data_IF_218127322762
#
_entry.id   IF_218127322762
#
_cell.length_a   1.000
_cell.length_b   1.000
_cell.length_c   1.000
_cell.angle_alpha   90.00
_cell.angle_beta   90.00
_cell.angle_gamma   90.00
#
_symmetry.space_group_name_H-M   'P 1'
#
loop_
_entity.id
_entity.type
_entity.pdbx_description
1 polymer ?
#
# COMPACT_ATOMS: atom_id res chain seq x y z
N UNK A 1 26.45 -31.84 -38.31
CA UNK A 1 26.88 -30.77 -38.64
C UNK A 1 26.95 -31.26 -40.16
N UNK A 2 26.49 -31.25 -41.08
CA UNK A 2 26.17 -31.48 -42.52
C UNK A 2 25.01 -30.77 -42.87
N UNK A 3 25.52 -29.64 -43.32
CA UNK A 3 24.65 -28.44 -44.32
C UNK A 3 25.68 -27.67 -44.64
N UNK A 4 26.89 -27.85 -45.06
CA UNK A 4 27.87 -26.48 -45.71
C UNK A 4 27.61 -27.14 -46.85
N UNK A 5 26.40 -26.40 -47.53
CA UNK A 5 26.15 -26.69 -49.09
C UNK A 5 27.58 -26.58 -50.04
N UNK A 6 27.50 -27.06 -51.02
CA UNK A 6 28.41 -27.30 -52.04
C UNK A 6 28.05 -25.73 -52.43
N UNK A 7 28.74 -24.51 -52.16
CA UNK A 7 28.60 -23.27 -52.88
C UNK A 7 29.50 -23.54 -53.92
N UNK A 8 29.52 -22.74 -55.10
CA UNK A 8 30.00 -22.69 -56.26
C UNK A 8 31.33 -21.87 -56.79
N UNK A 9 32.23 -22.20 -55.40
CA UNK A 9 33.22 -21.58 -55.28
C UNK A 9 34.28 -22.35 -55.36
N UNK A 10 35.64 -22.40 -56.51
CA UNK A 10 36.32 -23.02 -56.89
C UNK A 10 37.88 -22.14 -57.22
N UNK A 11 39.18 -22.75 -56.78
CA UNK A 11 39.92 -22.06 -56.72
C UNK A 11 40.41 -21.95 -58.17
N UNK A 12 41.05 -20.58 -59.54
CA UNK A 12 41.49 -21.71 -60.08
C UNK A 12 43.03 -21.58 -60.28
N UNK A 13 43.70 -22.01 -61.44
CA UNK A 13 44.99 -21.98 -61.49
C UNK A 13 45.99 -21.46 -60.73
N UNK A 14 45.57 -20.04 -60.93
CA UNK A 14 46.15 -18.88 -60.47
C UNK A 14 45.96 -18.74 -59.11
N UNK A 15 45.56 -19.57 -58.13
CA UNK A 15 44.79 -19.76 -56.64
C UNK A 15 43.60 -18.59 -56.10
N UNK A 16 43.13 -17.99 -57.30
CA UNK A 16 42.09 -16.87 -57.47
C UNK A 16 40.79 -17.67 -56.96
N UNK A 17 40.05 -17.58 -55.87
CA UNK A 17 38.75 -17.74 -55.70
C UNK A 17 37.33 -17.23 -57.51
N UNK A 18 36.91 -18.57 -57.89
CA UNK A 18 36.10 -18.10 -59.50
C UNK A 18 34.78 -18.94 -58.51
N UNK A 19 33.96 -18.15 -58.66
CA UNK A 19 32.35 -18.24 -58.95
C UNK A 19 31.85 -18.80 -60.00
N UNK A 20 31.81 -20.40 -60.41
CA UNK A 20 31.12 -20.63 -60.87
C UNK A 20 29.39 -20.02 -61.55
N UNK A 21 28.83 -20.08 -62.89
CA UNK A 21 27.77 -20.04 -63.26
C UNK A 21 26.57 -20.17 -61.90
N UNK A 22 25.85 -20.06 -61.35
CA UNK A 22 25.18 -20.83 -60.53
C UNK A 22 24.15 -21.41 -61.33
N UNK A 23 23.76 -22.28 -60.98
CA UNK A 23 21.84 -22.91 -61.66
C UNK A 23 20.81 -22.68 -60.55
N UNK A 24 20.46 -22.46 -61.82
CA UNK A 24 18.91 -21.62 -61.45
C UNK A 24 17.97 -22.47 -60.03
N UNK A 25 18.31 -23.70 -60.38
CA UNK A 25 17.91 -24.77 -58.52
C UNK A 25 18.66 -24.29 -57.55
N UNK A 26 19.74 -23.54 -57.65
CA UNK A 26 20.25 -23.34 -56.11
C UNK A 26 19.52 -21.94 -55.74
N UNK A 27 19.51 -21.24 -56.84
CA UNK A 27 18.76 -19.59 -56.67
C UNK A 27 17.82 -19.91 -56.10
N UNK A 28 16.82 -21.13 -56.46
CA UNK A 28 15.37 -21.30 -56.35
C UNK A 28 15.27 -21.79 -54.66
N UNK A 29 16.57 -22.67 -53.90
CA UNK A 29 16.50 -23.21 -53.14
C UNK A 29 16.78 -21.84 -51.85
N UNK A 30 17.81 -20.96 -52.41
CA UNK A 30 18.52 -19.96 -51.94
C UNK A 30 16.94 -19.01 -51.39
N UNK A 31 16.04 -18.70 -52.33
CA UNK A 31 15.22 -17.67 -52.11
C UNK A 31 14.10 -19.13 -51.50
N UNK A 32 13.63 -20.15 -51.55
CA UNK A 32 12.80 -21.01 -50.43
C UNK A 32 13.44 -20.73 -49.10
N UNK A 33 14.87 -21.13 -48.72
CA UNK A 33 15.56 -20.45 -47.86
C UNK A 33 15.18 -19.17 -46.63
N UNK A 34 15.31 -17.83 -47.99
CA UNK A 34 14.61 -16.85 -47.18
C UNK A 34 13.85 -16.44 -47.08
N UNK A 35 12.73 -17.06 -47.87
CA UNK A 35 11.25 -16.92 -47.91
C UNK A 35 10.94 -17.75 -46.72
N UNK A 36 11.35 -18.69 -46.35
CA UNK A 36 10.84 -20.09 -45.01
C UNK A 36 11.39 -19.37 -43.35
N UNK A 37 12.93 -18.24 -43.63
CA UNK A 37 13.53 -17.48 -42.92
C UNK A 37 12.50 -16.45 -42.17
N UNK A 38 11.69 -15.78 -43.48
CA UNK A 38 11.06 -14.62 -43.02
C UNK A 38 9.81 -14.92 -42.57
N UNK A 39 9.20 -15.98 -42.60
CA UNK A 39 7.51 -16.29 -42.38
C UNK A 39 8.10 -16.85 -40.81
N UNK A 40 9.13 -17.80 -40.77
CA UNK A 40 9.83 -17.98 -39.00
C UNK A 40 9.39 -16.93 -38.50
N UNK A 41 10.33 -15.85 -38.89
CA UNK A 41 10.46 -14.65 -38.20
C UNK A 41 9.53 -13.81 -37.74
N UNK A 42 8.41 -13.59 -38.72
CA UNK A 42 6.94 -12.92 -38.47
C UNK A 42 6.39 -13.53 -37.93
N UNK A 43 6.28 -14.76 -37.86
CA UNK A 43 5.53 -15.37 -36.68
C UNK A 43 5.68 -15.25 -35.60
N UNK A 44 7.34 -15.57 -34.80
CA UNK A 44 7.81 -14.63 -34.11
C UNK A 44 7.73 -13.05 -33.23
N UNK A 45 7.56 -12.73 -34.45
CA UNK A 45 7.25 -10.98 -34.23
C UNK A 45 5.85 -10.87 -33.89
N UNK A 46 5.05 -11.60 -33.95
CA UNK A 46 3.09 -11.79 -34.20
C UNK A 46 3.17 -12.12 -32.60
N UNK A 47 3.74 -13.36 -32.07
CA UNK A 47 4.06 -13.80 -30.82
C UNK A 47 4.21 -12.70 -29.87
N UNK A 48 5.37 -12.14 -30.04
CA UNK A 48 5.97 -11.07 -29.40
C UNK A 48 5.14 -10.04 -29.19
N UNK A 49 4.46 -9.35 -29.83
CA UNK A 49 3.73 -8.06 -29.77
C UNK A 49 1.97 -8.61 -29.27
N UNK A 50 1.71 -9.99 -29.51
CA UNK A 50 0.80 -10.64 -28.76
C UNK A 50 0.85 -10.67 -27.19
N UNK A 51 2.39 -10.67 -26.88
CA UNK A 51 2.50 -10.90 -25.46
C UNK A 51 2.67 -9.66 -24.85
N UNK A 52 3.36 -8.52 -25.46
CA UNK A 52 3.33 -6.94 -25.27
C UNK A 52 1.87 -6.90 -25.07
N UNK A 53 1.37 -6.78 -25.71
CA UNK A 53 -0.16 -6.71 -25.84
C UNK A 53 -0.54 -7.04 -24.33
N UNK A 54 -0.71 -8.08 -23.88
CA UNK A 54 -1.20 -8.86 -22.88
C UNK A 54 -0.33 -8.39 -21.47
N UNK A 55 1.00 -7.57 -21.76
CA UNK A 55 1.80 -7.62 -20.40
C UNK A 55 1.17 -5.90 -20.43
N UNK A 56 1.01 -5.03 -21.25
CA UNK A 56 0.08 -4.10 -21.40
C UNK A 56 -1.12 -3.98 -20.61
N UNK A 57 -1.85 -4.62 -20.53
CA UNK A 57 -3.39 -4.99 -19.97
C UNK A 57 -2.76 -5.57 -18.77
N UNK A 58 -2.10 -6.45 -18.43
CA UNK A 58 -1.66 -6.79 -16.95
C UNK A 58 -1.14 -5.54 -16.30
N UNK A 59 -0.35 -4.55 -16.84
CA UNK A 59 0.17 -3.73 -16.42
C UNK A 59 -0.97 -2.50 -15.64
N UNK A 60 -1.59 -2.30 -17.17
CA UNK A 60 -2.61 -1.37 -16.42
C UNK A 60 -3.98 -1.49 -15.22
N UNK A 61 -3.86 -2.88 -15.18
CA UNK A 61 -4.86 -3.70 -14.48
C UNK A 61 -4.28 -3.47 -13.00
N UNK A 62 -2.71 -3.85 -13.08
CA UNK A 62 -2.40 -3.44 -11.38
C UNK A 62 -1.94 -2.15 -11.31
N UNK A 63 -1.85 -1.04 -12.02
CA UNK A 63 -2.14 0.47 -11.85
C UNK A 63 -3.62 0.69 -11.48
N UNK A 64 -4.75 0.18 -12.10
CA UNK A 64 -5.78 0.86 -11.55
C UNK A 64 -6.15 0.34 -9.96
N UNK A 65 -5.17 -1.49 -10.09
CA UNK A 65 -5.72 -1.64 -8.26
C UNK A 65 -4.70 -1.48 -7.30
N UNK A 66 -3.72 -0.89 -7.68
CA UNK A 66 -2.65 0.16 -6.77
C UNK A 66 -3.43 1.37 -6.57
N UNK A 67 -3.97 1.96 -7.20
CA UNK A 67 -4.45 3.47 -7.44
C UNK A 67 -5.90 3.53 -6.00
N UNK A 68 -6.63 2.65 -6.84
CA UNK A 68 -7.92 2.02 -5.71
C UNK A 68 -7.41 1.70 -3.96
N UNK A 69 -6.57 0.77 -4.01
CA UNK A 69 -5.81 0.77 -2.27
C UNK A 69 -4.80 1.92 -2.50
N UNK A 70 -4.49 2.45 -3.12
CA UNK A 70 -4.06 3.93 -2.28
C UNK A 70 -5.12 4.81 -1.82
N UNK A 71 -6.11 4.68 -2.38
CA UNK A 71 -7.76 5.58 -2.51
C UNK A 71 -8.34 5.39 -0.96
N UNK A 72 -8.30 4.03 -0.92
CA UNK A 72 -9.00 3.23 0.33
C UNK A 72 -7.85 3.28 1.86
N UNK A 73 -6.52 3.09 1.21
CA UNK A 73 -5.72 3.68 2.38
C UNK A 73 -5.89 5.10 2.67
N UNK A 74 -6.58 6.07 2.19
CA UNK A 74 -5.75 7.42 2.44
C UNK A 74 -7.33 7.54 3.45
N UNK A 75 -8.33 7.03 2.50
CA UNK A 75 -9.55 7.41 3.40
C UNK A 75 -9.87 6.85 4.65
N UNK A 76 -8.94 4.99 4.98
CA UNK A 76 -8.91 4.89 6.26
C UNK A 76 -7.71 5.36 7.09
N UNK A 77 -6.94 6.27 6.40
CA UNK A 77 -6.67 6.94 7.61
C UNK A 77 -6.86 8.47 8.23
N UNK A 78 -7.78 8.88 7.12
CA UNK A 78 -8.81 10.09 7.83
C UNK A 78 -9.78 9.83 9.02
N UNK A 79 -10.10 8.55 8.47
CA UNK A 79 -11.18 8.27 9.43
C UNK A 79 -10.70 7.98 10.91
N UNK A 80 -9.67 6.84 10.58
CA UNK A 80 -8.80 6.73 12.16
C UNK A 80 -8.40 8.29 12.75
N UNK A 81 -7.72 9.14 11.94
CA UNK A 81 -7.22 10.74 12.65
C UNK A 81 -8.20 10.49 13.42
N UNK A 82 -9.70 11.07 12.23
CA UNK A 82 -10.87 11.97 12.93
C UNK A 82 -11.41 10.98 14.39
N UNK A 83 -11.19 9.80 13.90
CA UNK A 83 -11.88 8.82 15.49
C UNK A 83 -10.93 9.34 16.66
N UNK A 84 -9.93 9.07 16.28
CA UNK A 84 -8.56 9.50 17.85
C UNK A 84 -8.47 10.85 18.18
N UNK A 85 -8.73 11.73 17.15
CA UNK A 85 -9.13 13.35 17.74
C UNK A 85 -10.72 13.33 18.39
N UNK A 86 -11.55 12.70 18.14
CA UNK A 86 -12.87 13.11 18.76
C UNK A 86 -12.78 12.22 20.28
N UNK A 87 -11.74 11.03 20.25
CA UNK A 87 -11.55 10.33 21.86
C UNK A 87 -10.75 11.44 22.38
N UNK A 88 -9.88 12.04 22.10
CA UNK A 88 -9.20 12.97 22.64
C UNK A 88 -9.76 13.96 23.24
N UNK A 89 -10.63 14.84 22.32
CA UNK A 89 -11.35 16.13 22.15
C UNK A 89 -12.61 15.60 23.42
N UNK A 90 -12.68 14.48 23.65
CA UNK A 90 -13.81 13.52 24.80
C UNK A 90 -12.67 13.53 26.14
N UNK A 91 -12.06 13.13 25.91
CA UNK A 91 -10.60 12.94 27.21
C UNK A 91 -10.62 14.49 27.80
N UNK A 92 -10.00 15.08 26.74
CA UNK A 92 -10.24 17.03 27.86
C UNK A 92 -11.09 17.19 27.68
N UNK A 93 -12.34 17.26 27.26
CA UNK A 93 -13.86 17.22 27.91
C UNK A 93 -13.92 17.01 29.33
N UNK A 94 -13.75 15.74 29.42
CA UNK A 94 -13.47 14.85 31.11
C UNK A 94 -12.79 15.55 32.30
N UNK A 95 -11.52 15.57 31.54
CA UNK A 95 -10.57 16.58 32.40
C UNK A 95 -10.81 17.85 32.99
N UNK A 96 -10.86 18.48 32.38
CA UNK A 96 -11.64 20.01 32.47
C UNK A 96 -12.23 20.19 33.09
N UNK A 97 -13.83 18.81 33.30
CA UNK A 97 -14.69 19.72 33.74
C UNK A 97 -14.35 18.69 35.43
N UNK A 98 -13.68 17.50 35.72
CA UNK A 98 -14.43 16.89 36.67
C UNK A 98 -12.71 16.19 37.47
N UNK A 99 -11.81 16.18 37.10
CA UNK A 99 -10.66 15.19 37.42
C UNK A 99 -10.37 16.63 38.69
N UNK A 100 -9.89 16.03 39.99
CA UNK A 100 -9.38 16.13 40.90
C UNK A 100 -7.81 16.37 40.77
N UNK A 101 -6.93 17.62 39.91
CA UNK A 101 -5.74 17.09 39.72
C UNK A 101 -5.06 17.37 41.39
N UNK A 102 -4.25 16.93 41.95
CA UNK A 102 -3.45 16.51 43.38
C UNK A 102 -2.70 17.49 43.17
N UNK A 103 -2.28 18.64 43.83
CA UNK A 103 -0.88 19.30 43.44
C UNK A 103 0.04 18.83 44.67
N UNK A 104 0.93 18.52 44.37
CA UNK A 104 1.74 18.80 45.85
C UNK A 104 2.53 19.97 46.02
N UNK A 105 2.82 20.37 47.21
CA UNK A 105 3.19 21.86 46.99
C UNK A 105 5.05 22.33 46.39
N UNK A 106 4.63 23.01 45.26
CA UNK A 106 5.66 23.19 44.65
C UNK A 106 6.05 24.55 44.97
N UNK A 107 7.51 24.92 44.86
CA UNK A 107 8.81 26.11 45.08
C UNK A 107 8.95 26.48 43.93
N UNK A 108 8.39 27.64 43.10
CA UNK A 108 8.44 28.16 41.90
C UNK A 108 7.87 29.49 41.42
N UNK A 109 7.94 30.08 40.24
CA UNK A 109 7.42 30.98 39.87
C UNK A 109 6.11 30.70 39.40
N UNK A 110 5.17 31.35 39.01
CA UNK A 110 4.04 31.86 38.50
C UNK A 110 3.85 30.89 37.29
N UNK A 111 4.87 31.20 36.03
CA UNK A 111 5.42 30.39 35.25
C UNK A 111 5.28 28.86 35.51
N UNK A 112 6.58 28.79 36.35
CA UNK A 112 6.51 27.07 36.70
C UNK A 112 5.58 26.64 37.25
N UNK A 113 4.47 27.22 38.18
CA UNK A 113 3.33 26.94 38.30
C UNK A 113 2.19 26.60 37.13
N UNK A 114 2.27 27.16 36.48
CA UNK A 114 1.30 26.94 35.01
C UNK A 114 1.85 26.14 34.07
N UNK A 115 2.95 26.08 33.79
CA UNK A 115 3.98 25.09 32.88
C UNK A 115 3.65 23.59 33.80
N UNK A 116 3.70 23.21 35.34
CA UNK A 116 3.39 21.87 35.59
C UNK A 116 2.10 21.46 35.49
N UNK A 117 0.62 22.41 36.04
CA UNK A 117 -0.74 22.26 35.97
C UNK A 117 -0.78 21.96 34.03
N UNK A 118 -0.17 22.61 33.06
CA UNK A 118 -0.23 21.95 31.75
C UNK A 118 0.40 21.08 31.31
N UNK A 119 1.48 19.99 32.31
CA UNK A 119 2.38 19.05 32.23
C UNK A 119 1.16 17.98 32.73
N UNK A 120 0.64 18.08 34.08
CA UNK A 120 -0.38 17.45 34.43
C UNK A 120 -1.45 17.14 34.15
N UNK A 121 -2.10 18.35 33.46
CA UNK A 121 -3.52 18.06 32.73
C UNK A 121 -3.44 17.43 30.90
N UNK A 122 -1.91 17.04 30.48
CA UNK A 122 -2.05 16.76 29.32
C UNK A 122 -1.75 14.64 29.91
N UNK A 123 -0.64 15.04 30.81
CA UNK A 123 -0.89 13.45 31.45
C UNK A 123 -1.98 12.46 31.63
N UNK A 124 -3.53 13.85 32.30
CA UNK A 124 -4.60 13.34 32.61
C UNK A 124 -5.19 12.64 31.22
N UNK A 125 -5.29 13.67 30.57
CA UNK A 125 -5.86 13.47 29.42
C UNK A 125 -5.50 12.76 29.03
N UNK A 126 -4.10 11.87 28.60
CA UNK A 126 -3.97 10.44 28.19
C UNK A 126 -4.43 9.81 29.18
N UNK A 127 -3.94 9.63 29.91
CA UNK A 127 -4.62 8.52 31.08
C UNK A 127 -6.13 8.53 30.56
N UNK A 128 -7.04 9.63 30.51
CA UNK A 128 -8.31 9.08 30.28
C UNK A 128 -8.64 8.81 28.88
N UNK A 129 -8.04 9.58 28.10
CA UNK A 129 -8.06 8.94 26.40
C UNK A 129 -7.45 7.34 26.06
N UNK A 130 -6.93 6.88 27.23
CA UNK A 130 -6.35 5.70 27.37
C UNK A 130 -7.92 4.46 27.18
N UNK A 131 -8.17 4.94 28.70
CA UNK A 131 -9.52 4.32 28.89
C UNK A 131 -10.84 4.47 27.61
N UNK A 132 -10.56 5.30 27.82
CA UNK A 132 -12.20 5.85 26.79
C UNK A 132 -11.81 4.67 25.19
N UNK A 133 -10.59 4.78 24.70
CA UNK A 133 -10.25 4.00 23.59
C UNK A 133 -10.11 2.28 24.08
N UNK A 134 -9.92 1.55 25.32
CA UNK A 134 -10.16 0.80 26.15
C UNK A 134 -11.70 0.29 25.98
N UNK A 135 -12.85 1.25 26.48
CA UNK A 135 -13.82 1.21 26.34
C UNK A 135 -14.12 0.98 25.01
N UNK A 136 -14.30 1.98 24.50
CA UNK A 136 -14.97 2.05 22.53
C UNK A 136 -14.19 0.37 21.98
N UNK A 137 -13.34 0.12 22.41
CA UNK A 137 -12.25 -1.37 21.98
C UNK A 137 -13.37 -2.45 22.34
N UNK A 138 -13.78 -2.62 23.08
CA UNK A 138 -14.44 -3.65 24.22
C UNK A 138 -16.09 -3.60 23.29
N UNK A 139 -16.46 -2.41 23.80
CA UNK A 139 -17.99 -2.15 23.21
C UNK A 139 -18.23 -2.20 21.53
N UNK A 140 -17.10 -2.44 20.68
CA UNK A 140 -17.03 -2.94 19.47
C UNK A 140 -16.62 -4.07 19.02
N UNK A 141 -16.35 -4.64 19.98
CA UNK A 141 -15.69 -6.15 19.96
C UNK A 141 -14.63 -6.16 18.88
N UNK A 142 -13.54 -5.10 19.10
CA UNK A 142 -12.42 -5.11 18.25
C UNK A 142 -11.20 -5.24 18.53
N UNK A 143 -10.38 -6.44 17.73
CA UNK A 143 -9.09 -6.59 18.21
C UNK A 143 -8.42 -5.50 18.19
N UNK A 144 -8.41 -4.36 17.39
CA UNK A 144 -7.37 -3.29 17.23
C UNK A 144 -8.21 -1.99 17.17
N UNK A 145 -8.08 -0.81 18.11
CA UNK A 145 -9.11 -0.01 17.52
C UNK A 145 -8.37 1.03 15.92
N UNK A 146 -7.45 0.71 16.04
CA UNK A 146 -6.86 1.21 14.70
C UNK A 146 -7.45 0.76 12.91
N UNK A 147 -7.91 -0.68 13.32
CA UNK A 147 -8.47 -1.43 12.21
C UNK A 147 -10.19 -1.19 12.56
N UNK A 148 -10.90 -0.12 13.04
CA UNK A 148 -11.95 -0.02 13.41
C UNK A 148 -12.86 0.23 11.27
N UNK A 149 -13.53 -0.93 11.19
CA UNK A 149 -14.66 -1.09 10.13
C UNK A 149 -15.58 -0.17 9.92
N UNK A 150 -15.32 0.48 8.29
CA UNK A 150 -16.30 1.87 7.79
C UNK A 150 -17.63 1.54 8.48
N UNK A 151 -18.48 0.54 8.99
CA UNK A 151 -19.54 -0.11 9.36
C UNK A 151 -19.62 0.39 10.77
N UNK A 152 -18.91 0.28 11.85
CA UNK A 152 -18.80 0.27 13.09
C UNK A 152 -18.44 2.15 13.15
N UNK A 153 -17.85 2.97 12.19
CA UNK A 153 -17.73 4.30 12.44
C UNK A 153 -18.56 5.43 13.14
N UNK A 154 -19.66 4.90 12.54
CA UNK A 154 -20.92 5.92 13.06
C UNK A 154 -21.29 5.09 14.68
N UNK A 155 -21.51 3.88 14.69
CA UNK A 155 -21.83 3.26 15.99
C UNK A 155 -20.13 3.56 17.42
N UNK A 156 -19.08 4.10 16.63
CA UNK A 156 -18.27 4.79 17.43
C UNK A 156 -18.18 5.77 17.91
N UNK A 157 -18.95 6.77 16.53
CA UNK A 157 -19.12 8.30 17.19
C UNK A 157 -20.28 8.65 18.52
N UNK A 158 -21.31 7.63 17.95
CA UNK A 158 -22.51 7.11 18.76
C UNK A 158 -22.11 6.62 20.73
N UNK A 159 -21.35 5.85 20.44
CA UNK A 159 -21.07 5.82 21.66
C UNK A 159 -20.00 6.30 22.49
N UNK A 160 -18.99 7.59 21.70
CA UNK A 160 -18.45 8.47 22.41
C UNK A 160 -18.96 9.75 22.61
N UNK A 161 -19.96 9.98 21.60
CA UNK A 161 -21.54 10.96 22.06
C UNK A 161 -21.89 10.42 23.92
N UNK A 162 -22.69 9.22 23.48
CA UNK A 162 -23.37 9.30 25.12
C UNK A 162 -22.54 8.95 25.93
N UNK A 163 -21.02 8.64 25.89
CA UNK A 163 -20.37 8.25 27.07
C UNK A 163 -20.20 9.18 28.21
N UNK A 164 -20.74 8.68 29.46
CA UNK A 164 -20.29 9.93 30.72
C UNK A 164 -18.98 9.38 31.52
N UNK A 165 -18.07 10.15 32.27
CA UNK A 165 -17.33 9.85 33.36
C UNK A 165 -17.83 9.33 33.44
N UNK A 166 -19.26 8.75 34.55
CA UNK A 166 -19.61 7.45 35.41
C UNK A 166 -19.81 6.66 34.68
N UNK A 167 -20.04 6.10 33.24
CA UNK A 167 -19.85 5.17 32.29
C UNK A 167 -18.42 4.55 32.35
N UNK A 168 -17.32 5.70 32.48
CA UNK A 168 -15.94 5.32 32.04
C UNK A 168 -15.42 4.87 33.15
N UNK A 169 -16.21 5.55 35.17
CA UNK A 169 -15.47 5.28 35.79
C UNK A 169 -15.60 3.77 36.65
N UNK A 170 -17.20 3.70 35.92
CA UNK A 170 -17.68 2.14 35.93
C UNK A 170 -16.52 1.26 35.55
N UNK A 171 -16.39 1.33 34.27
CA UNK A 171 -15.93 0.14 33.10
C UNK A 171 -14.37 0.05 33.80
N UNK A 172 -13.32 1.25 34.29
CA UNK A 172 -12.25 1.65 35.03
C UNK A 172 -12.09 0.64 36.30
N UNK A 173 -13.10 0.55 37.02
CA UNK A 173 -13.48 -0.08 38.13
C UNK A 173 -13.77 -1.51 38.04
N UNK A 174 -14.26 -2.17 36.90
CA UNK A 174 -14.28 -3.46 36.82
C UNK A 174 -12.66 -3.65 36.15
N UNK A 175 -12.01 -3.28 35.89
CA UNK A 175 -10.81 -3.80 35.64
C UNK A 175 -10.41 -4.08 34.08
N UNK A 176 -11.14 -3.03 33.43
CA UNK A 176 -10.99 -3.10 32.37
C UNK A 176 -9.83 -2.47 31.85
N UNK A 177 -8.28 -3.30 31.68
CA UNK A 177 -7.25 -3.44 31.49
C UNK A 177 -7.27 -4.82 30.48
#
# INVERSE_FOLDING_TARGET
MENIAHLPITLNESGDLVIKRTDDKAIEQLITLVQTQFASQNNKLTKVDQNIGKLGESVGSFDNRLTQAQLENVASKIVRDQLQHERHAKAEGFVGNKVQLTFEAMEGTRSDLERHVQVLIKKEVTRVMRHITAYIKEKLSLKSIDDIPNCLVEKHKTLLKELTWKKLDTFMKKGGC
#
